data_IF_263614918478
#
_entry.id   IF_263614918478
#
_cell.length_a   1.000
_cell.length_b   1.000
_cell.length_c   1.000
_cell.angle_alpha   90.00
_cell.angle_beta   90.00
_cell.angle_gamma   90.00
#
_symmetry.space_group_name_H-M   'P 1'
#
loop_
_entity.id
_entity.type
_entity.pdbx_description
1 polymer ?
#
# COMPACT_ATOMS: atom_id res chain seq x y z
N UNK A 1 14.72 -1.68 5.51
CA UNK A 1 13.17 -1.89 4.40
C UNK A 1 13.54 -1.40 2.82
N UNK A 2 13.81 -0.29 3.01
CA UNK A 2 14.00 -0.02 1.45
C UNK A 2 14.24 -0.83 0.94
N UNK A 3 15.49 -1.63 1.06
CA UNK A 3 16.45 -2.28 0.10
C UNK A 3 15.77 -3.60 -0.10
N UNK A 4 14.48 -3.38 -0.04
CA UNK A 4 13.41 -4.94 0.38
C UNK A 4 11.90 -4.38 0.13
N UNK A 5 11.92 -3.71 -1.08
CA UNK A 5 10.72 -3.53 -1.68
C UNK A 5 10.86 -2.73 -2.79
N UNK A 6 10.26 -2.47 -3.44
CA UNK A 6 10.59 -1.55 -4.94
C UNK A 6 9.83 -0.12 -4.60
N UNK A 7 10.66 0.56 -4.10
CA UNK A 7 10.71 2.03 -4.17
C UNK A 7 10.51 2.69 -4.96
N UNK A 8 10.81 2.73 -6.15
CA UNK A 8 10.53 3.66 -7.37
C UNK A 8 9.49 3.16 -8.06
N UNK A 9 8.91 1.52 -7.95
CA UNK A 9 7.22 1.66 -8.23
C UNK A 9 6.46 2.09 -7.14
N UNK A 10 7.13 2.02 -6.02
CA UNK A 10 6.01 2.77 -4.83
C UNK A 10 6.15 3.74 -4.63
N UNK A 11 6.28 4.69 -5.20
CA UNK A 11 6.80 6.29 -5.39
C UNK A 11 5.90 6.57 -6.43
N UNK A 12 6.58 5.85 -7.48
CA UNK A 12 5.58 6.56 -8.81
C UNK A 12 3.96 6.36 -8.69
N UNK A 13 3.34 4.89 -7.74
CA UNK A 13 2.14 5.12 -7.28
C UNK A 13 1.58 6.30 -6.57
N UNK A 14 2.34 5.95 -5.55
CA UNK A 14 1.69 7.02 -4.51
C UNK A 14 1.93 8.68 -4.86
N UNK A 15 2.39 8.85 -5.71
CA UNK A 15 2.94 10.18 -6.52
C UNK A 15 0.91 10.42 -7.07
N UNK A 16 0.96 9.58 -7.83
CA UNK A 16 -0.52 9.47 -8.66
C UNK A 16 -1.83 9.23 -7.70
N UNK A 17 -1.34 8.66 -6.77
CA UNK A 17 -3.06 8.68 -5.62
C UNK A 17 -2.43 10.30 -4.80
N UNK A 18 -1.73 11.24 -4.78
CA UNK A 18 -1.19 12.45 -4.30
C UNK A 18 -1.96 13.19 -5.53
N UNK A 19 -1.93 12.86 -6.71
CA UNK A 19 -2.72 13.99 -7.43
C UNK A 19 -3.92 13.36 -7.53
N UNK A 20 -5.19 12.36 -7.45
CA UNK A 20 -6.08 11.89 -7.24
C UNK A 20 -7.10 12.34 -5.95
N UNK A 21 -5.96 12.09 -4.53
CA UNK A 21 -6.19 12.92 -3.44
C UNK A 21 -6.52 14.39 -3.64
N UNK A 22 -5.30 15.25 -4.42
CA UNK A 22 -5.68 16.90 -4.61
C UNK A 22 -6.80 17.10 -5.36
N UNK A 23 -7.35 16.35 -6.74
CA UNK A 23 -8.18 16.38 -7.70
C UNK A 23 -9.67 16.04 -6.62
N UNK A 24 -9.96 14.67 -5.66
CA UNK A 24 -11.25 14.97 -5.00
C UNK A 24 -11.21 16.00 -4.01
N UNK A 25 -10.09 16.68 -3.28
CA UNK A 25 -10.28 17.91 -2.86
C UNK A 25 -10.96 19.16 -3.46
N UNK A 26 -10.31 19.29 -4.54
CA UNK A 26 -11.21 20.16 -5.56
C UNK A 26 -12.50 19.88 -5.73
N UNK A 27 -12.39 18.48 -6.19
CA UNK A 27 -14.11 18.79 -6.22
C UNK A 27 -15.22 18.79 -5.20
N UNK A 28 -14.81 18.95 -4.05
CA UNK A 28 -15.65 19.09 -2.88
C UNK A 28 -16.19 20.52 -2.80
N UNK A 29 -15.42 21.34 -3.41
CA UNK A 29 -15.96 22.88 -3.61
C UNK A 29 -16.62 23.22 -4.87
N UNK A 30 -16.91 21.85 -5.60
CA UNK A 30 -17.16 22.29 -6.93
C UNK A 30 -18.97 21.40 -7.21
N UNK A 31 -19.99 21.79 -8.16
CA UNK A 31 -21.02 21.10 -7.80
C UNK A 31 -21.03 19.69 -8.81
N UNK A 32 -20.10 19.38 -7.93
CA UNK A 32 -20.17 17.27 -8.33
C UNK A 32 -21.16 16.92 -7.78
N UNK A 33 -21.58 15.63 -8.24
CA UNK A 33 -22.18 14.89 -7.48
C UNK A 33 -21.86 13.69 -6.45
N UNK A 34 -22.37 13.34 -4.83
CA UNK A 34 -22.14 13.03 -4.00
C UNK A 34 -21.14 11.56 -4.63
N UNK A 35 -22.39 10.61 -5.40
CA UNK A 35 -21.86 9.09 -5.73
C UNK A 35 -20.46 9.39 -6.46
N UNK A 36 -20.45 10.42 -7.16
CA UNK A 36 -19.01 10.78 -8.58
C UNK A 36 -17.62 10.91 -7.54
N UNK A 37 -17.78 11.61 -6.04
CA UNK A 37 -17.22 12.23 -5.38
C UNK A 37 -16.21 10.63 -4.45
N UNK A 38 -17.34 10.08 -4.21
CA UNK A 38 -17.48 8.96 -3.41
C UNK A 38 -16.95 7.79 -4.51
N UNK A 39 -17.27 7.74 -5.68
CA UNK A 39 -16.55 6.77 -7.03
C UNK A 39 -14.72 7.02 -6.64
N UNK A 40 -14.26 8.33 -6.93
CA UNK A 40 -13.43 8.74 -6.88
C UNK A 40 -12.53 8.70 -5.61
N UNK A 41 -12.94 8.72 -4.51
CA UNK A 41 -12.41 8.48 -2.63
C UNK A 41 -12.32 6.82 -2.90
N UNK A 42 -13.14 5.84 -3.33
CA UNK A 42 -12.92 4.14 -3.24
C UNK A 42 -11.44 4.39 -4.49
N UNK A 43 -11.57 4.46 -5.63
CA UNK A 43 -10.51 4.75 -6.28
C UNK A 43 -9.24 4.92 -5.62
N UNK A 44 -8.82 5.84 -5.20
CA UNK A 44 -7.44 6.15 -4.43
C UNK A 44 -7.39 5.29 -3.18
N UNK A 45 -8.61 4.81 -2.93
CA UNK A 45 -8.48 3.37 -1.87
C UNK A 45 -8.35 2.46 -2.32
N UNK A 46 -8.41 1.89 -3.49
CA UNK A 46 -8.01 0.79 -4.27
C UNK A 46 -6.18 0.83 -4.60
N UNK A 47 -6.44 2.29 -4.94
CA UNK A 47 -4.61 2.57 -5.51
C UNK A 47 -4.14 2.54 -4.16
N UNK A 48 -4.07 2.59 -2.92
CA UNK A 48 -3.95 2.55 -1.66
C UNK A 48 -3.14 1.23 -1.40
N UNK A 49 -4.51 0.07 -1.52
CA UNK A 49 -4.50 -1.09 -1.11
C UNK A 49 -3.33 -1.77 -2.13
N UNK A 50 -3.22 -1.07 -3.86
CA UNK A 50 -2.13 -1.57 -4.54
C UNK A 50 -0.73 -1.53 -3.95
N UNK A 51 -0.68 -0.15 -3.10
CA UNK A 51 0.54 0.40 -2.72
C UNK A 51 0.92 -0.77 -1.57
N UNK A 52 0.17 -0.86 -0.65
CA UNK A 52 -0.06 -1.85 0.81
C UNK A 52 0.45 -3.18 -0.42
N UNK A 53 0.00 -3.65 -1.47
CA UNK A 53 0.35 -5.31 -1.80
C UNK A 53 2.24 -5.25 -2.43
N UNK A 54 2.46 -4.26 -3.26
CA UNK A 54 4.07 -4.16 -3.63
C UNK A 54 4.67 -3.91 -2.56
N UNK A 55 4.22 -3.41 -1.12
CA UNK A 55 4.87 -3.52 -0.16
C UNK A 55 5.24 -5.06 0.64
N UNK A 56 4.20 -5.73 0.79
CA UNK A 56 4.03 -6.67 1.59
C UNK A 56 4.77 -7.95 -0.05
N UNK A 57 4.61 -7.84 -0.72
CA UNK A 57 5.38 -8.63 -1.99
C UNK A 57 6.64 -8.66 -1.80
N UNK A 58 7.66 -7.65 -1.61
CA UNK A 58 8.78 -7.30 -0.69
C UNK A 58 9.26 -7.47 0.27
N UNK A 59 8.42 -7.60 1.14
CA UNK A 59 8.70 -8.18 2.73
C UNK A 59 8.42 -9.48 2.69
N UNK A 60 7.70 -10.62 1.60
CA UNK A 60 7.60 -11.92 1.47
C UNK A 60 8.88 -12.50 0.60
N UNK A 61 9.14 -11.62 -0.61
CA UNK A 61 10.64 -11.91 -0.87
C UNK A 61 11.81 -11.47 -0.62
N UNK A 62 11.98 -11.03 0.59
CA UNK A 62 13.13 -10.50 0.85
C UNK A 62 13.33 -10.50 2.22
N UNK A 63 12.43 -10.17 3.03
CA UNK A 63 13.01 -9.73 4.78
C UNK A 63 12.39 -11.49 4.87
N UNK A 64 11.08 -12.23 4.80
CA UNK A 64 10.86 -13.20 5.19
C UNK A 64 11.96 -14.44 4.85
N UNK A 65 11.89 -14.65 3.50
CA UNK A 65 13.46 -14.76 2.89
C UNK A 65 14.60 -15.24 3.32
N UNK A 66 15.12 -14.05 3.81
CA UNK A 66 15.80 -13.72 4.27
C UNK A 66 16.04 -14.46 5.84
N UNK A 67 15.19 -14.19 6.54
CA UNK A 67 15.04 -14.01 7.75
C UNK A 67 14.77 -15.83 7.77
N UNK A 68 14.50 -16.31 7.25
CA UNK A 68 14.33 -18.02 7.09
C UNK A 68 15.21 -18.38 7.04
N UNK A 69 16.07 -17.91 5.80
CA UNK A 69 17.74 -18.80 5.66
C UNK A 69 18.88 -18.25 6.23
N UNK A 70 18.66 -16.84 6.63
CA UNK A 70 20.14 -16.49 7.15
C UNK A 70 19.80 -15.79 8.66
N UNK A 71 18.76 -15.84 9.24
CA UNK A 71 18.21 -15.29 10.52
C UNK A 71 17.52 -16.30 11.77
N UNK A 72 16.23 -15.52 12.26
CA UNK A 72 15.83 -16.28 13.02
C UNK A 72 14.56 -16.64 12.45
N UNK A 73 13.80 -17.98 11.98
CA UNK A 73 12.92 -18.15 11.30
C UNK A 73 11.62 -17.89 11.88
N UNK A 74 11.37 -17.79 13.30
CA UNK A 74 10.20 -17.55 14.38
C UNK A 74 10.39 -16.35 14.13
N UNK A 75 11.27 -15.47 13.82
CA UNK A 75 10.92 -13.96 14.41
C UNK A 75 10.72 -13.45 12.72
N UNK A 76 10.93 -14.20 11.68
CA UNK A 76 10.74 -13.96 10.34
C UNK A 76 9.00 -13.91 9.98
N UNK A 77 8.50 -15.13 10.49
CA UNK A 77 7.06 -15.97 10.65
C UNK A 77 6.37 -14.75 11.72
N UNK A 78 6.71 -14.18 12.47
CA UNK A 78 5.83 -13.57 13.55
C UNK A 78 5.70 -12.13 12.69
N UNK A 79 6.62 -11.20 12.30
CA UNK A 79 7.19 -10.36 11.64
C UNK A 79 6.05 -9.93 10.55
N UNK A 80 6.03 -11.27 9.24
CA UNK A 80 5.11 -11.56 8.34
C UNK A 80 3.88 -11.45 8.62
N UNK A 81 3.63 -12.42 9.85
CA UNK A 81 2.31 -12.45 10.19
C UNK A 81 1.45 -10.90 10.55
N UNK A 82 2.54 -10.34 11.42
CA UNK A 82 2.04 -8.92 11.93
C UNK A 82 1.88 -8.12 10.39
N UNK A 83 2.71 -8.24 9.09
CA UNK A 83 2.22 -7.16 7.79
C UNK A 83 0.80 -7.98 7.14
N UNK A 84 0.51 -9.24 7.70
CA UNK A 84 -0.01 -9.63 6.81
C UNK A 84 -1.89 -9.46 7.63
N UNK A 85 -1.74 -8.99 8.90
CA UNK A 85 -2.93 -8.84 9.51
C UNK A 85 -2.97 -7.32 8.94
N UNK A 86 -1.93 -6.33 9.03
CA UNK A 86 -1.95 -4.95 8.73
C UNK A 86 -2.40 -4.77 7.39
N UNK A 87 -1.75 -5.33 6.25
CA UNK A 87 -2.95 -5.38 5.17
C UNK A 87 -4.38 -5.65 5.11
N UNK A 88 -4.76 -7.00 6.19
CA UNK A 88 -5.92 -7.23 5.60
C UNK A 88 -6.85 -6.56 6.38
N UNK A 89 -6.77 -5.87 7.21
CA UNK A 89 -7.04 -4.49 7.87
C UNK A 89 -7.32 -3.38 6.98
N UNK A 90 -6.69 -3.16 5.94
CA UNK A 90 -7.01 -2.33 4.73
C UNK A 90 -8.06 -2.72 3.89
N UNK A 91 -8.21 -3.92 3.87
CA UNK A 91 -9.49 -4.45 3.13
C UNK A 91 -11.08 -4.06 3.62
#
# INVERSE_FOLDING_TARGET
MKQYMDAENLHRRLKKIIGQVQAIDRMVDEDIPCEDILAQINAAKSALNGCGKVVLEGHIQHCVRDGIQHGDADKAIESFTQAVERFANMQ
#
